data_IF_235649310241
#
_entry.id   IF_235649310241
#
_cell.length_a   1.000
_cell.length_b   1.000
_cell.length_c   1.000
_cell.angle_alpha   90.00
_cell.angle_beta   90.00
_cell.angle_gamma   90.00
#
_symmetry.space_group_name_H-M   'P 1'
#
loop_
_entity.id
_entity.type
_entity.pdbx_description
1 polymer ?
#
# COMPACT_ATOMS: atom_id res chain seq x y z
N UNK A 1 -34.00 11.10 -10.96
CA UNK A 1 -32.68 11.27 -10.93
C UNK A 1 -32.22 10.21 -10.19
N UNK A 2 -32.88 8.86 -9.71
CA UNK A 2 -32.18 8.15 -8.52
C UNK A 2 -31.17 6.94 -9.59
N UNK A 3 -31.58 7.28 -10.98
CA UNK A 3 -31.20 5.68 -11.63
C UNK A 3 -29.09 6.02 -11.72
N UNK A 4 -28.99 7.05 -11.47
CA UNK A 4 -27.45 7.89 -12.15
C UNK A 4 -26.62 7.87 -10.65
N UNK A 5 -27.30 7.50 -9.85
CA UNK A 5 -26.13 7.78 -8.43
C UNK A 5 -26.04 6.36 -8.07
N UNK A 6 -26.98 5.08 -8.37
CA UNK A 6 -26.64 3.86 -8.28
C UNK A 6 -25.73 3.38 -9.63
N UNK A 7 -25.55 3.97 -10.47
CA UNK A 7 -24.77 3.92 -12.00
C UNK A 7 -23.39 4.38 -11.33
N UNK A 8 -23.18 4.98 -11.00
CA UNK A 8 -22.18 5.63 -10.44
C UNK A 8 -21.32 4.82 -8.61
N UNK A 9 -22.20 4.28 -8.28
CA UNK A 9 -21.56 3.76 -6.72
C UNK A 9 -21.59 2.11 -7.78
N UNK A 10 -22.44 1.66 -8.62
CA UNK A 10 -22.08 0.42 -9.13
C UNK A 10 -20.99 0.31 -9.99
N UNK A 11 -20.40 1.54 -10.52
CA UNK A 11 -19.45 1.35 -11.31
C UNK A 11 -18.15 1.33 -10.35
N UNK A 12 -18.31 2.42 -9.44
CA UNK A 12 -17.16 2.73 -8.00
C UNK A 12 -16.98 1.35 -7.43
N UNK A 13 -18.30 0.24 -7.17
CA UNK A 13 -17.81 -0.97 -6.66
C UNK A 13 -17.13 -1.92 -7.46
N UNK A 14 -17.42 -1.80 -8.70
CA UNK A 14 -16.57 -2.59 -9.85
C UNK A 14 -15.28 -2.17 -9.74
N UNK A 15 -14.81 -0.61 -9.80
CA UNK A 15 -13.40 -0.43 -9.81
C UNK A 15 -12.58 -1.07 -8.67
N UNK A 16 -13.43 -0.81 -7.39
CA UNK A 16 -12.99 -1.07 -5.82
C UNK A 16 -12.60 -2.93 -5.95
N UNK A 17 -13.84 -3.48 -6.38
CA UNK A 17 -13.37 -5.04 -6.89
C UNK A 17 -12.03 -5.43 -7.34
N UNK A 18 -11.99 -4.71 -8.67
CA UNK A 18 -11.20 -5.01 -9.76
C UNK A 18 -9.55 -4.90 -8.90
N UNK A 19 -9.60 -3.20 -8.11
CA UNK A 19 -8.40 -3.08 -7.52
C UNK A 19 -8.06 -4.47 -6.56
N UNK A 20 -8.79 -4.70 -5.57
CA UNK A 20 -8.71 -5.50 -4.87
C UNK A 20 -8.05 -6.78 -5.36
N UNK A 21 -9.08 -7.66 -6.55
CA UNK A 21 -8.04 -8.66 -7.26
C UNK A 21 -6.86 -8.00 -7.85
N UNK A 22 -6.75 -7.69 -8.31
CA UNK A 22 -5.46 -6.43 -8.84
C UNK A 22 -3.85 -6.91 -8.13
N UNK A 23 -5.15 -6.40 -6.43
CA UNK A 23 -3.90 -6.41 -4.86
C UNK A 23 -3.14 -7.69 -5.20
N UNK A 24 -4.54 -9.00 -5.10
CA UNK A 24 -4.19 -10.01 -4.38
C UNK A 24 -3.41 -10.86 -5.56
N UNK A 25 -3.83 -10.44 -6.86
CA UNK A 25 -2.69 -11.27 -7.67
C UNK A 25 -1.55 -10.69 -7.94
N UNK A 26 -1.20 -9.42 -7.34
CA UNK A 26 0.03 -8.50 -7.61
C UNK A 26 0.90 -9.32 -6.49
N UNK A 27 0.02 -9.69 -5.10
CA UNK A 27 0.72 -10.54 -4.00
C UNK A 27 1.54 -12.21 -4.44
N UNK A 28 0.63 -12.93 -5.17
CA UNK A 28 0.74 -14.03 -6.01
C UNK A 28 2.17 -14.09 -6.72
N UNK A 29 2.08 -12.84 -8.02
CA UNK A 29 3.02 -12.28 -8.91
C UNK A 29 4.52 -12.45 -7.84
N UNK A 30 4.09 -11.20 -6.97
CA UNK A 30 5.52 -11.25 -6.00
C UNK A 30 6.03 -12.25 -5.62
N UNK A 31 5.57 -13.29 -5.22
CA UNK A 31 5.94 -14.88 -4.55
C UNK A 31 6.63 -15.24 -5.91
N UNK A 32 6.37 -15.23 -6.72
CA UNK A 32 6.79 -15.89 -8.01
C UNK A 32 7.91 -15.63 -8.78
N UNK A 33 7.80 -14.58 -8.90
CA UNK A 33 8.74 -13.29 -9.73
C UNK A 33 10.00 -12.92 -8.51
N UNK A 34 10.84 -13.78 -8.03
CA UNK A 34 12.08 -13.27 -7.48
C UNK A 34 12.43 -11.48 -8.05
N UNK A 35 11.94 -10.46 -7.16
CA UNK A 35 12.14 -9.88 -8.01
C UNK A 35 13.67 -9.29 -7.79
N UNK A 36 14.75 -9.11 -9.20
CA UNK A 36 16.49 -9.11 -8.68
C UNK A 36 16.74 -7.89 -8.17
N UNK A 37 15.44 -6.76 -8.06
CA UNK A 37 15.61 -5.62 -7.25
C UNK A 37 14.90 -5.68 -5.58
N UNK A 38 14.92 -6.81 -5.12
CA UNK A 38 14.85 -6.70 -4.02
C UNK A 38 16.04 -7.36 -3.03
N UNK A 39 17.00 -7.93 -4.25
CA UNK A 39 18.28 -8.78 -3.24
C UNK A 39 19.36 -6.85 -3.42
N UNK A 40 19.24 -6.40 -4.32
CA UNK A 40 19.84 -4.92 -3.72
C UNK A 40 19.12 -4.37 -2.30
N UNK A 41 17.57 -4.17 -2.37
CA UNK A 41 17.05 -3.98 -1.28
C UNK A 41 17.51 -4.64 0.46
N UNK A 42 17.56 -5.56 0.22
CA UNK A 42 18.09 -6.27 1.06
C UNK A 42 19.60 -5.53 2.14
N UNK A 43 20.11 -5.01 1.03
CA UNK A 43 21.50 -4.61 1.26
C UNK A 43 21.87 -3.23 1.34
N UNK A 44 20.29 -2.45 1.56
CA UNK A 44 19.97 -1.31 1.57
C UNK A 44 19.74 -0.97 3.38
N UNK A 45 19.98 0.30 4.04
CA UNK A 45 20.25 0.23 5.62
C UNK A 45 18.46 -0.08 5.68
N UNK A 46 19.15 -0.44 6.74
CA UNK A 46 17.20 -1.03 7.27
C UNK A 46 16.66 -0.08 7.68
N UNK A 47 16.84 1.21 8.15
CA UNK A 47 16.69 2.67 8.38
C UNK A 47 15.65 3.06 7.35
N UNK A 48 16.27 2.92 6.41
CA UNK A 48 15.45 3.25 4.75
C UNK A 48 14.73 2.33 4.27
N UNK A 49 15.17 0.99 4.41
CA UNK A 49 14.42 -0.07 3.88
C UNK A 49 14.09 -1.35 4.82
N UNK A 50 13.03 -1.29 5.05
CA UNK A 50 12.80 -2.25 5.88
C UNK A 50 12.00 -3.63 5.03
N UNK A 51 12.73 -4.87 4.89
CA UNK A 51 12.04 -6.01 4.14
C UNK A 51 11.50 -6.85 5.08
N UNK A 52 10.40 -6.75 5.32
CA UNK A 52 9.66 -7.86 6.17
C UNK A 52 9.47 -9.15 5.59
N UNK A 53 9.53 -10.16 5.56
CA UNK A 53 9.33 -11.39 4.97
C UNK A 53 8.55 -12.27 5.86
N UNK A 54 7.77 -12.90 5.70
CA UNK A 54 6.63 -14.04 6.70
C UNK A 54 5.64 -14.95 5.86
N UNK A 55 6.20 -16.07 5.82
CA UNK A 55 5.14 -16.83 4.80
C UNK A 55 4.67 -16.27 3.46
N UNK A 56 5.58 -16.28 2.63
CA UNK A 56 5.24 -15.39 1.54
C UNK A 56 5.22 -14.22 1.06
N UNK A 57 4.60 -13.80 2.48
CA UNK A 57 3.77 -12.02 2.44
C UNK A 57 5.49 -11.54 2.37
N UNK A 58 5.86 -10.54 1.44
CA UNK A 58 6.54 -9.24 1.13
C UNK A 58 6.05 -7.59 1.69
N UNK A 59 6.52 -7.23 2.80
CA UNK A 59 6.44 -6.25 2.50
C UNK A 59 7.52 -5.19 2.94
N UNK A 60 7.53 -4.21 2.06
CA UNK A 60 8.60 -3.43 1.41
C UNK A 60 7.83 -2.12 1.87
N UNK A 61 8.85 -1.46 3.13
CA UNK A 61 8.53 -0.49 3.70
C UNK A 61 9.82 -0.08 4.22
N UNK A 62 9.17 1.78 4.64
CA UNK A 62 10.42 2.86 4.76
C UNK A 62 10.37 2.81 6.15
N UNK A 63 10.82 2.43 7.33
CA UNK A 63 10.27 3.43 8.65
C UNK A 63 10.26 4.36 8.95
N UNK A 64 10.80 5.17 8.07
CA UNK A 64 11.13 6.97 8.34
C UNK A 64 10.02 7.27 7.47
N UNK A 65 10.03 6.60 6.43
CA UNK A 65 8.23 7.24 6.12
C UNK A 65 6.71 7.16 7.16
N UNK A 66 7.12 5.77 7.25
CA UNK A 66 6.24 5.81 8.51
C UNK A 66 6.20 7.02 9.26
N UNK A 67 7.47 7.00 9.96
CA UNK A 67 7.36 8.01 11.06
C UNK A 67 6.63 9.61 10.64
N UNK A 68 7.68 9.89 9.00
CA UNK A 68 7.17 11.03 8.71
C UNK A 68 5.59 10.83 8.22
N UNK A 69 5.22 9.94 7.98
CA UNK A 69 3.70 10.18 7.37
C UNK A 69 2.92 10.40 8.99
N UNK A 70 2.93 9.76 9.45
CA UNK A 70 2.43 9.91 11.40
C UNK A 70 2.75 11.10 11.82
N UNK A 71 3.69 11.84 11.95
CA UNK A 71 3.97 12.79 12.30
C UNK A 71 3.41 14.13 11.42
N UNK A 72 3.49 13.71 10.23
CA UNK A 72 2.61 14.45 9.45
C UNK A 72 1.17 14.89 9.38
N UNK A 73 0.48 13.51 9.48
CA UNK A 73 -0.66 13.36 9.72
C UNK A 73 -1.27 14.23 11.21
N UNK A 74 -0.49 13.78 12.20
CA UNK A 74 -0.67 14.23 13.55
C UNK A 74 -0.33 16.04 13.76
N UNK A 75 0.23 16.36 12.96
CA UNK A 75 0.45 17.84 12.73
C UNK A 75 -0.68 18.18 11.86
N UNK A 76 -1.29 17.97 10.64
CA UNK A 76 -2.70 18.13 10.08
C UNK A 76 -3.66 18.11 11.12
N UNK A 77 -3.90 16.69 11.75
CA UNK A 77 -5.10 16.83 12.74
C UNK A 77 -4.74 17.76 13.65
N UNK A 78 -3.70 18.14 14.25
CA UNK A 78 -3.63 19.36 15.75
C UNK A 78 -4.02 20.96 14.80
N UNK A 79 -3.62 20.66 13.50
CA UNK A 79 -4.07 22.29 12.46
C UNK A 79 -5.26 22.37 12.35
N UNK A 80 -6.37 21.17 12.59
CA UNK A 80 -7.62 21.21 12.08
C UNK A 80 -8.42 21.04 13.20
N UNK A 81 -7.88 20.82 14.56
CA UNK A 81 -8.36 20.64 15.77
C UNK A 81 -8.40 21.99 16.40
N UNK A 82 -7.54 22.94 16.12
CA UNK A 82 -7.17 24.52 16.56
C UNK A 82 -7.53 25.25 16.08
#
# INVERSE_FOLDING_TARGET
MEGAGLRLLAIAGLILVGIGLALIALTFLAERVRPPSLETLEKAPKILIYVYRKDNLFFITSPILILAGVAYFLWILLRILR
#
